data_IF_577862621575
#
_entry.id   IF_577862621575
#
_cell.length_a   1.000
_cell.length_b   1.000
_cell.length_c   1.000
_cell.angle_alpha   90.00
_cell.angle_beta   90.00
_cell.angle_gamma   90.00
#
_symmetry.space_group_name_H-M   'P 1'
#
loop_
_entity.id
_entity.type
_entity.pdbx_description
1 polymer ?
#
# COMPACT_ATOMS: atom_id res chain seq x y z
N UNK A 1 72.23 -18.91 1.35
CA UNK A 1 72.03 -17.81 0.02
C UNK A 1 70.26 -18.68 -0.29
N UNK A 2 69.85 -18.00 0.42
CA UNK A 2 68.12 -17.96 0.17
C UNK A 2 66.98 -17.29 -0.48
N UNK A 3 66.56 -18.65 -1.94
CA UNK A 3 65.53 -17.68 -2.59
C UNK A 3 64.55 -17.09 -2.83
N UNK A 4 64.78 -15.98 -3.63
CA UNK A 4 64.09 -14.78 -3.67
C UNK A 4 62.78 -14.73 -4.25
N UNK A 5 61.54 -14.99 -3.65
CA UNK A 5 60.09 -15.62 -4.52
C UNK A 5 59.22 -14.49 -5.31
N UNK A 6 59.34 -14.36 -6.47
CA UNK A 6 58.51 -13.30 -7.18
C UNK A 6 56.91 -13.56 -6.88
N UNK A 7 56.14 -13.28 -6.69
CA UNK A 7 54.89 -13.42 -6.82
C UNK A 7 54.32 -12.02 -6.48
N UNK A 8 53.61 -12.09 -8.38
CA UNK A 8 53.52 -10.59 -8.95
C UNK A 8 51.70 -10.23 -8.30
N UNK A 9 51.21 -9.77 -7.97
CA UNK A 9 50.35 -9.21 -7.45
C UNK A 9 49.28 -8.56 -8.58
N UNK A 10 49.15 -9.05 -9.98
CA UNK A 10 48.45 -8.67 -10.76
C UNK A 10 47.09 -9.60 -10.79
N UNK A 11 47.60 -10.63 -10.31
CA UNK A 11 45.77 -11.17 -10.31
C UNK A 11 44.22 -10.99 -9.28
N UNK A 12 44.42 -10.48 -8.50
CA UNK A 12 43.29 -9.88 -7.58
C UNK A 12 42.59 -8.52 -8.47
N UNK A 13 43.70 -7.63 -9.05
CA UNK A 13 43.13 -6.55 -9.79
C UNK A 13 42.51 -6.52 -11.01
N UNK A 14 42.93 -7.85 -11.98
CA UNK A 14 42.08 -8.04 -13.12
C UNK A 14 40.75 -8.56 -12.98
N UNK A 15 40.43 -9.66 -11.65
CA UNK A 15 39.55 -10.14 -11.14
C UNK A 15 38.55 -9.09 -10.51
N UNK A 16 38.72 -7.86 -10.12
CA UNK A 16 37.79 -7.09 -9.45
C UNK A 16 37.33 -6.13 -10.58
N UNK A 17 38.29 -5.53 -11.68
CA UNK A 17 37.87 -5.39 -13.14
C UNK A 17 37.25 -6.12 -13.84
N UNK A 18 37.20 -7.35 -13.61
CA UNK A 18 36.52 -8.19 -14.65
C UNK A 18 34.57 -8.66 -13.62
N UNK A 19 35.04 -8.34 -12.56
CA UNK A 19 33.33 -8.32 -12.17
C UNK A 19 32.76 -6.56 -11.58
N UNK A 20 33.93 -5.67 -11.85
CA UNK A 20 33.23 -4.05 -11.41
C UNK A 20 32.76 -3.92 -13.32
N UNK A 21 33.37 -4.82 -14.60
CA UNK A 21 32.59 -4.83 -15.64
C UNK A 21 31.53 -5.51 -15.87
N UNK A 22 31.38 -6.47 -15.09
CA UNK A 22 29.88 -7.24 -15.47
C UNK A 22 28.87 -6.90 -14.82
N UNK A 23 29.08 -6.05 -13.44
CA UNK A 23 28.09 -5.37 -12.82
C UNK A 23 27.65 -4.32 -13.22
N UNK A 24 28.47 -3.26 -14.77
CA UNK A 24 27.74 -2.24 -15.06
C UNK A 24 27.55 -3.06 -16.64
N UNK A 25 27.60 -3.84 -16.46
CA UNK A 25 27.16 -4.07 -18.18
C UNK A 25 25.59 -4.79 -18.16
N UNK A 26 25.66 -5.51 -16.96
CA UNK A 26 23.84 -5.78 -16.52
C UNK A 26 23.67 -4.67 -15.67
N UNK A 27 23.94 -3.85 -15.19
CA UNK A 27 23.17 -2.43 -14.79
C UNK A 27 23.13 -1.28 -15.95
N UNK A 28 23.45 -1.40 -17.26
CA UNK A 28 23.67 -0.96 -18.07
C UNK A 28 22.37 -0.97 -19.37
N UNK A 29 22.30 -2.97 -19.03
CA UNK A 29 20.86 -3.49 -20.23
C UNK A 29 19.30 -3.17 -19.52
N UNK A 30 19.20 -2.13 -19.25
CA UNK A 30 17.35 -1.77 -19.19
C UNK A 30 17.12 -2.22 -20.53
N UNK A 31 15.58 -2.92 -20.82
CA UNK A 31 15.37 -2.68 -21.97
C UNK A 31 14.50 -1.45 -22.83
N UNK A 32 14.48 -0.92 -23.71
CA UNK A 32 13.75 -0.03 -24.19
C UNK A 32 12.17 -0.06 -23.42
N UNK A 33 11.56 0.93 -22.59
CA UNK A 33 9.91 0.68 -22.78
C UNK A 33 9.17 1.10 -23.88
N UNK A 34 8.54 -0.52 -24.04
CA UNK A 34 7.64 -0.11 -25.32
C UNK A 34 6.75 1.22 -25.22
N UNK A 35 6.93 2.15 -26.33
CA UNK A 35 6.73 3.12 -26.03
C UNK A 35 4.59 2.65 -26.84
N UNK A 36 4.38 3.23 -25.71
CA UNK A 36 2.96 2.81 -25.89
C UNK A 36 2.21 3.95 -27.29
N UNK A 37 1.85 3.05 -28.39
CA UNK A 37 1.50 3.51 -29.46
C UNK A 37 -0.22 4.15 -29.51
N UNK A 38 0.14 5.82 -28.85
CA UNK A 38 -1.30 6.18 -28.45
C UNK A 38 -2.17 6.25 -29.51
N UNK A 39 -2.60 5.32 -29.82
CA UNK A 39 -4.27 4.87 -30.72
C UNK A 39 -5.00 6.18 -30.81
N UNK A 40 -5.07 6.74 -31.60
CA UNK A 40 -6.36 8.23 -32.14
C UNK A 40 -7.54 7.16 -31.81
N UNK A 41 -7.87 7.72 -30.88
CA UNK A 41 -9.20 7.81 -30.67
C UNK A 41 -10.25 8.24 -31.44
N UNK A 42 -10.74 7.59 -32.77
CA UNK A 42 -11.68 8.05 -33.60
C UNK A 42 -13.02 8.17 -32.57
N UNK A 43 -13.16 9.58 -32.73
CA UNK A 43 -14.86 10.09 -32.03
C UNK A 43 -15.13 9.31 -33.02
N UNK A 44 -16.61 8.53 -33.27
CA UNK A 44 -17.58 8.73 -33.67
C UNK A 44 -18.51 9.67 -34.11
N UNK A 45 -18.90 9.89 -35.17
CA UNK A 45 -19.20 11.14 -35.67
C UNK A 45 -20.52 11.51 -35.29
N UNK A 46 -20.87 12.54 -35.12
CA UNK A 46 -22.39 12.95 -34.04
C UNK A 46 -23.59 11.97 -35.25
N UNK A 47 -23.96 10.87 -34.76
CA UNK A 47 -25.80 10.28 -34.95
C UNK A 47 -26.47 11.13 -33.96
N UNK A 48 -27.68 11.79 -34.89
CA UNK A 48 -28.74 13.00 -35.03
C UNK A 48 -29.02 12.49 -33.76
N UNK A 49 -29.41 13.11 -32.63
CA UNK A 49 -30.03 13.31 -31.06
C UNK A 49 -31.85 12.86 -31.87
N UNK A 50 -32.91 11.69 -31.66
CA UNK A 50 -33.68 11.52 -31.92
C UNK A 50 -34.53 12.59 -31.25
N UNK A 51 -35.57 13.06 -31.83
CA UNK A 51 -36.22 14.34 -31.59
C UNK A 51 -37.10 14.01 -29.76
N UNK A 52 -37.11 15.37 -29.31
CA UNK A 52 -36.88 14.84 -27.84
C UNK A 52 -38.81 14.64 -27.53
N UNK A 53 -38.95 13.32 -27.31
CA UNK A 53 -39.88 12.83 -26.72
C UNK A 53 -40.31 13.92 -25.23
N UNK A 54 -41.36 14.96 -25.05
CA UNK A 54 -42.02 15.79 -23.72
C UNK A 54 -42.23 14.02 -23.19
N UNK A 55 -41.44 14.39 -22.26
CA UNK A 55 -41.53 13.51 -20.81
C UNK A 55 -42.81 14.00 -20.15
N UNK A 56 -43.87 13.66 -19.87
CA UNK A 56 -44.92 14.47 -19.10
C UNK A 56 -44.48 14.77 -17.74
N UNK A 57 -44.92 16.03 -17.50
CA UNK A 57 -44.16 16.68 -16.51
C UNK A 57 -44.37 15.65 -14.95
N UNK A 58 -43.30 15.68 -13.76
CA UNK A 58 -43.36 15.11 -12.86
C UNK A 58 -44.86 15.43 -11.78
N UNK A 59 -44.88 14.56 -11.85
CA UNK A 59 -46.44 14.51 -11.22
C UNK A 59 -46.04 14.67 -9.77
N UNK A 60 -46.70 15.85 -9.11
CA UNK A 60 -45.97 16.67 -7.78
C UNK A 60 -45.76 15.69 -6.46
N UNK A 61 -44.67 15.62 -6.06
CA UNK A 61 -44.08 14.88 -4.44
C UNK A 61 -45.23 15.54 -3.68
N UNK A 62 -45.64 14.48 -2.99
CA UNK A 62 -46.17 15.25 -1.57
C UNK A 62 -45.37 15.79 -0.56
N UNK A 63 -45.45 16.89 -0.41
CA UNK A 63 -44.78 17.65 0.78
C UNK A 63 -44.28 17.21 1.58
N UNK A 64 -42.94 16.68 2.18
CA UNK A 64 -42.02 16.00 3.05
C UNK A 64 -42.22 17.32 4.46
N UNK A 65 -43.05 16.53 5.69
CA UNK A 65 -42.99 17.02 6.43
C UNK A 65 -41.80 17.82 7.18
N UNK A 66 -42.24 18.68 6.69
CA UNK A 66 -41.12 20.28 7.72
C UNK A 66 -41.16 19.62 9.32
N UNK A 67 -40.08 18.65 9.56
CA UNK A 67 -39.91 18.97 11.10
C UNK A 67 -38.99 19.95 11.12
N UNK A 68 -39.38 20.55 12.03
CA UNK A 68 -38.30 21.58 11.95
C UNK A 68 -37.11 21.45 12.97
N UNK A 69 -36.06 21.90 12.52
CA UNK A 69 -34.79 21.34 13.18
C UNK A 69 -34.99 21.60 14.82
N UNK A 70 -35.29 20.86 15.42
CA UNK A 70 -35.56 20.48 16.70
C UNK A 70 -33.40 21.24 16.91
N UNK A 71 -33.45 22.05 18.10
CA UNK A 71 -32.10 22.23 17.85
C UNK A 71 -31.56 21.13 18.42
N UNK A 72 -30.75 19.74 18.28
CA UNK A 72 -29.81 19.20 18.59
C UNK A 72 -28.83 19.95 19.54
N UNK A 73 -29.20 19.83 20.96
CA UNK A 73 -28.24 20.54 21.87
C UNK A 73 -26.90 19.68 21.11
N UNK A 74 -25.95 19.98 20.53
CA UNK A 74 -24.87 19.46 20.80
C UNK A 74 -23.97 19.71 22.20
N UNK A 75 -24.77 18.69 22.86
CA UNK A 75 -23.87 17.91 23.99
C UNK A 75 -22.66 18.15 23.78
N UNK A 76 -21.77 18.71 23.24
CA UNK A 76 -20.19 18.42 23.65
C UNK A 76 -19.41 17.98 24.83
N UNK A 77 -20.18 16.64 24.16
CA UNK A 77 -19.42 15.36 24.95
C UNK A 77 -17.94 15.86 24.69
N UNK A 78 -17.24 16.35 25.95
CA UNK A 78 -15.64 17.08 25.93
C UNK A 78 -14.71 15.33 25.72
N UNK A 79 -14.42 15.49 24.68
CA UNK A 79 -13.04 14.94 24.19
C UNK A 79 -12.42 14.66 25.65
N UNK A 80 -12.79 14.82 26.72
CA UNK A 80 -11.76 14.84 27.81
C UNK A 80 -11.49 13.80 28.81
N UNK A 81 -12.76 13.04 28.57
CA UNK A 81 -12.82 11.64 29.41
C UNK A 81 -11.39 11.20 28.40
N UNK A 82 -9.96 11.03 29.06
CA UNK A 82 -9.13 9.74 28.37
C UNK A 82 -9.34 8.84 28.73
N UNK A 83 -9.94 7.66 27.94
CA UNK A 83 -10.08 6.48 27.99
C UNK A 83 -8.72 5.97 28.39
N UNK A 84 -9.23 4.89 29.46
CA UNK A 84 -7.71 4.66 29.74
C UNK A 84 -7.82 3.03 28.75
N UNK A 85 -6.80 3.61 28.10
CA UNK A 85 -6.33 2.63 26.84
C UNK A 85 -6.30 1.11 27.19
N UNK A 86 -5.65 0.93 28.46
CA UNK A 86 -5.34 -0.67 29.01
C UNK A 86 -6.85 -0.98 29.46
N UNK A 87 -7.95 -0.11 29.25
CA UNK A 87 -9.28 -0.69 29.93
C UNK A 87 -9.53 -1.54 28.26
N UNK A 88 -9.00 -0.44 27.13
CA UNK A 88 -9.41 -1.21 26.26
C UNK A 88 -9.51 -2.42 25.38
N UNK A 89 -10.20 -3.65 25.54
CA UNK A 89 -9.75 -5.05 25.24
C UNK A 89 -9.55 -5.07 23.66
N UNK A 90 -8.39 -6.12 23.57
CA UNK A 90 -8.30 -6.39 22.16
C UNK A 90 -6.63 -6.07 21.81
N UNK A 91 -6.17 -6.33 20.33
CA UNK A 91 -5.30 -5.66 19.94
C UNK A 91 -4.75 -5.33 18.64
N UNK A 92 -4.22 -3.92 18.63
CA UNK A 92 -3.95 -3.22 17.09
C UNK A 92 -3.13 -3.71 16.31
N UNK A 93 -3.12 -3.66 15.00
CA UNK A 93 -2.08 -4.39 14.22
C UNK A 93 -1.93 -3.21 13.40
N UNK A 94 -0.33 -3.14 12.95
CA UNK A 94 0.46 -2.12 12.67
C UNK A 94 1.34 -2.26 11.77
N UNK A 95 1.88 -1.56 10.85
CA UNK A 95 2.79 -1.35 9.82
C UNK A 95 4.23 -0.36 10.25
N UNK A 96 5.41 -0.84 10.98
CA UNK A 96 5.99 -0.16 11.20
C UNK A 96 6.68 0.93 9.94
N UNK A 97 7.87 1.95 10.25
CA UNK A 97 8.48 2.40 9.09
C UNK A 97 9.28 1.77 8.47
N UNK A 98 9.72 0.53 8.44
CA UNK A 98 10.48 -0.40 8.04
C UNK A 98 9.53 -1.26 7.03
N UNK A 99 7.97 -1.37 7.08
CA UNK A 99 6.96 -1.98 6.50
C UNK A 99 6.62 -3.24 6.90
N UNK A 100 6.96 -3.59 8.16
CA UNK A 100 7.32 -5.25 9.17
C UNK A 100 5.74 -4.73 9.44
N UNK A 101 5.26 -6.15 9.75
CA UNK A 101 3.87 -6.32 9.92
C UNK A 101 3.72 -6.32 11.71
N UNK A 102 3.44 -6.05 12.26
CA UNK A 102 3.41 -6.13 13.39
C UNK A 102 2.01 -5.52 14.39
N UNK A 103 1.61 -6.22 15.80
CA UNK A 103 0.74 -6.46 16.87
C UNK A 103 0.85 -5.16 18.23
N UNK A 104 0.42 -5.02 18.73
CA UNK A 104 0.12 -4.17 20.21
C UNK A 104 -0.59 -3.74 20.68
N UNK A 105 -1.04 -3.75 22.03
CA UNK A 105 -1.97 -3.52 22.72
C UNK A 105 -2.54 -2.08 22.90
N UNK A 106 -3.45 -1.72 22.86
CA UNK A 106 -4.22 -0.21 22.53
C UNK A 106 -3.78 0.59 23.53
N UNK A 107 -3.02 0.20 24.61
CA UNK A 107 -2.11 1.32 25.34
C UNK A 107 -0.66 1.35 24.78
N UNK A 108 -0.39 0.90 24.17
CA UNK A 108 1.20 0.61 23.02
C UNK A 108 2.24 -0.21 23.83
N UNK A 109 1.60 -0.82 24.84
CA UNK A 109 2.57 -1.91 25.35
C UNK A 109 2.47 -3.57 24.65
N UNK A 110 3.38 -4.15 25.21
CA UNK A 110 3.28 -5.89 24.80
C UNK A 110 3.32 -5.50 22.95
N UNK A 111 4.56 -4.61 22.17
CA UNK A 111 4.86 -4.50 21.10
C UNK A 111 5.24 -6.08 20.60
N UNK A 112 4.85 -6.86 19.53
CA UNK A 112 5.25 -7.84 19.02
C UNK A 112 5.67 -7.86 17.57
N UNK A 113 5.91 -7.97 16.39
CA UNK A 113 6.75 -8.19 15.16
C UNK A 113 6.39 -9.74 15.16
N UNK A 114 5.41 -9.87 13.57
CA UNK A 114 4.92 -10.96 13.04
C UNK A 114 6.07 -11.15 11.87
N UNK A 115 5.97 -10.21 11.41
CA UNK A 115 6.75 -10.82 9.99
C UNK A 115 7.82 -9.60 10.28
N UNK A 116 8.80 -9.79 9.70
CA UNK A 116 10.16 -9.19 9.73
C UNK A 116 10.71 -9.12 8.20
N UNK A 117 10.78 -9.95 7.14
CA UNK A 117 11.15 -10.20 6.01
C UNK A 117 10.48 -9.56 4.95
N UNK A 118 10.02 -8.52 4.80
CA UNK A 118 8.97 -7.99 3.58
C UNK A 118 8.64 -6.82 4.28
N UNK A 119 7.70 -5.89 3.31
CA UNK A 119 7.20 -4.94 3.30
C UNK A 119 5.69 -5.02 2.92
N UNK A 120 5.19 -4.73 3.90
CA UNK A 120 2.85 -5.22 4.20
C UNK A 120 2.72 -3.94 3.99
N UNK A 121 1.03 -4.45 3.93
CA UNK A 121 0.36 -3.05 3.26
C UNK A 121 -1.25 -3.63 3.84
N UNK A 122 -1.66 -2.63 3.90
CA UNK A 122 -3.11 -3.22 4.71
C UNK A 122 -3.47 -4.25 5.26
N UNK A 123 -2.99 -4.15 6.31
CA UNK A 123 -3.59 -5.26 7.29
C UNK A 123 -4.80 -5.30 7.72
N UNK A 124 -5.52 -6.96 7.90
CA UNK A 124 -7.11 -6.76 8.40
C UNK A 124 -7.09 -7.96 9.80
N UNK A 125 -7.50 -7.69 10.83
CA UNK A 125 -7.84 -8.63 11.25
C UNK A 125 -9.17 -9.37 11.18
N UNK A 126 -8.65 -10.93 10.81
CA UNK A 126 -9.75 -11.99 10.99
C UNK A 126 -10.96 -11.71 12.36
N UNK A 127 -12.33 -11.36 11.94
CA UNK A 127 -13.17 -11.43 12.72
C UNK A 127 -13.45 -12.58 13.78
N UNK A 128 -12.70 -13.72 12.99
CA UNK A 128 -13.28 -15.44 13.82
C UNK A 128 -12.09 -16.20 14.21
N UNK A 129 -11.21 -15.65 13.18
CA UNK A 129 -9.78 -17.14 13.35
C UNK A 129 -8.81 -16.70 14.20
N UNK A 130 -8.29 -15.13 14.53
CA UNK A 130 -7.36 -14.72 14.95
C UNK A 130 -5.88 -14.53 14.35
N UNK A 131 -6.22 -14.43 12.99
CA UNK A 131 -5.63 -14.14 12.00
C UNK A 131 -5.53 -12.74 11.32
N UNK A 132 -4.21 -12.14 10.78
CA UNK A 132 -4.20 -11.27 9.96
C UNK A 132 -3.85 -11.89 8.63
N UNK A 133 -4.88 -11.44 7.74
CA UNK A 133 -4.25 -11.01 6.05
C UNK A 133 -3.89 -9.56 5.90
N UNK A 134 -2.70 -9.77 5.27
CA UNK A 134 -2.01 -8.47 4.71
C UNK A 134 -1.62 -8.51 3.29
N UNK A 135 -1.51 -7.37 2.43
CA UNK A 135 -0.91 -7.40 0.91
C UNK A 135 0.44 -7.39 1.54
N UNK A 136 1.64 -7.87 0.52
CA UNK A 136 2.99 -7.24 1.01
C UNK A 136 4.04 -7.87 -0.44
N UNK A 137 5.01 -7.52 -0.37
CA UNK A 137 6.12 -8.28 -0.96
C UNK A 137 7.26 -8.91 0.27
N UNK A 138 7.86 -10.26 0.01
CA UNK A 138 9.04 -11.06 0.50
C UNK A 138 10.16 -11.37 -0.93
N UNK A 139 11.10 -11.90 -0.36
CA UNK A 139 11.84 -12.20 -1.27
C UNK A 139 11.57 -13.44 -1.82
N UNK A 140 10.01 -13.83 -1.47
CA UNK A 140 9.95 -15.15 -2.70
C UNK A 140 8.06 -14.73 -3.66
N UNK A 141 8.18 -13.06 -3.58
CA UNK A 141 7.00 -12.52 -4.29
C UNK A 141 6.41 -11.63 -3.36
N UNK A 142 5.80 -11.14 -4.26
CA UNK A 142 4.37 -10.25 -3.95
C UNK A 142 2.88 -10.77 -3.58
N UNK A 143 2.17 -11.21 -2.78
CA UNK A 143 0.85 -11.27 -2.68
C UNK A 143 -0.39 -11.09 -1.20
N UNK A 144 -0.56 -12.07 -1.37
CA UNK A 144 -1.45 -12.06 0.42
C UNK A 144 -1.29 -12.85 1.10
N UNK A 145 -1.16 -12.38 2.28
CA UNK A 145 -0.18 -13.02 3.34
C UNK A 145 -1.29 -13.36 4.66
N UNK A 146 -1.40 -14.74 5.36
CA UNK A 146 -2.14 -14.76 6.74
C UNK A 146 -1.49 -15.02 7.55
#
# INVERSE_FOLDING_TARGET
MQPFNWRSPLRPLALVLFSLFVIIVVSCSSPPTPEETVVPTEEPAADTPPAAETLPAPTSVPEEPTAEPTEATAESGGFGAQADSSSIPGRLVFINSQGQLGTVDPDGRNQRMLATNGIYQFPAWSPTTNQIAAIGSTVAGAGVFV
#
